data_IF_294289917841
#
_entry.id   IF_294289917841
#
_cell.length_a   1.000
_cell.length_b   1.000
_cell.length_c   1.000
_cell.angle_alpha   90.00
_cell.angle_beta   90.00
_cell.angle_gamma   90.00
#
_symmetry.space_group_name_H-M   'P 1'
#
loop_
_entity.id
_entity.type
_entity.pdbx_description
1 polymer ?
#
# COMPACT_ATOMS: atom_id res chain seq x y z
N UNK A 1 -29.91 -7.26 -6.61
CA UNK A 1 -29.66 -6.55 -7.76
C UNK A 1 -28.16 -6.43 -7.60
N UNK A 2 -27.55 -6.60 -8.49
CA UNK A 2 -26.35 -6.85 -8.62
C UNK A 2 -25.71 -4.93 -8.66
N UNK A 3 -24.94 -5.40 -7.59
CA UNK A 3 -24.07 -4.20 -6.77
C UNK A 3 -23.24 -3.57 -8.45
N UNK A 4 -23.54 -2.67 -9.32
CA UNK A 4 -22.69 -1.70 -9.89
C UNK A 4 -21.83 -1.13 -9.32
N UNK A 5 -20.45 -1.86 -9.51
CA UNK A 5 -19.19 -0.57 -8.80
C UNK A 5 -19.59 0.56 -8.95
N UNK A 6 -19.37 1.20 -8.21
CA UNK A 6 -19.44 2.54 -9.05
C UNK A 6 -18.22 2.92 -9.12
N UNK A 7 -17.88 3.33 -10.98
CA UNK A 7 -17.29 3.97 -11.66
C UNK A 7 -17.13 5.50 -11.58
N UNK A 8 -15.48 5.67 -11.36
CA UNK A 8 -14.95 6.71 -11.70
C UNK A 8 -15.43 7.84 -12.59
N UNK A 9 -15.00 9.17 -12.76
CA UNK A 9 -15.19 9.69 -13.68
C UNK A 9 -14.58 9.36 -14.98
N UNK A 10 -15.36 9.65 -16.23
CA UNK A 10 -14.38 9.30 -17.69
C UNK A 10 -12.79 9.40 -17.65
N UNK A 11 -12.29 10.82 -16.74
CA UNK A 11 -11.17 11.31 -16.64
C UNK A 11 -10.51 10.28 -15.88
N UNK A 12 -10.75 9.80 -15.34
CA UNK A 12 -10.16 8.80 -14.05
C UNK A 12 -9.89 6.81 -14.61
N UNK A 13 -9.21 6.55 -14.64
CA UNK A 13 -9.19 5.26 -14.81
C UNK A 13 -8.19 4.34 -13.95
N UNK A 14 -9.54 3.16 -13.25
CA UNK A 14 -8.51 2.77 -12.45
C UNK A 14 -7.94 1.42 -12.43
N UNK A 15 -6.68 1.51 -12.35
CA UNK A 15 -6.34 0.10 -12.78
C UNK A 15 -6.53 -0.79 -11.27
N UNK A 16 -7.61 -1.77 -11.45
CA UNK A 16 -7.56 -2.68 -10.58
C UNK A 16 -6.49 -3.63 -10.39
N UNK A 17 -5.47 -4.00 -9.55
CA UNK A 17 -3.99 -4.69 -9.09
C UNK A 17 -4.31 -5.87 -8.27
N UNK A 18 -3.76 -7.09 -8.42
CA UNK A 18 -3.55 -8.13 -7.74
C UNK A 18 -3.33 -7.52 -6.30
N UNK A 19 -2.96 -8.20 -4.99
CA UNK A 19 -2.55 -8.09 -3.62
C UNK A 19 -1.10 -7.56 -3.45
N UNK A 20 -0.33 -8.06 -4.79
CA UNK A 20 1.30 -7.57 -4.69
C UNK A 20 1.60 -5.81 -5.10
N UNK A 21 0.09 -5.78 -5.53
CA UNK A 21 0.52 -4.26 -6.07
C UNK A 21 -0.72 -3.23 -5.74
N UNK A 22 -0.35 -2.12 -5.62
CA UNK A 22 -1.43 -1.16 -5.52
C UNK A 22 -2.13 -0.75 -6.76
N UNK A 23 -3.43 -0.44 -6.58
CA UNK A 23 -4.14 -0.13 -7.81
C UNK A 23 -3.51 0.54 -8.28
N UNK A 24 -3.64 1.11 -9.66
CA UNK A 24 -2.76 2.65 -10.03
C UNK A 24 -3.77 3.24 -10.42
N UNK A 25 -3.89 4.75 -10.38
CA UNK A 25 -5.21 5.53 -10.57
C UNK A 25 -4.60 6.86 -11.99
N UNK A 26 -5.00 6.15 -12.93
CA UNK A 26 -4.70 7.48 -14.23
C UNK A 26 -5.67 8.13 -14.19
N UNK A 27 -5.03 9.66 -14.63
CA UNK A 27 -5.81 10.86 -15.23
C UNK A 27 -5.61 10.99 -16.85
N UNK A 28 -6.32 11.24 -16.91
CA UNK A 28 -6.87 11.82 -18.72
C UNK A 28 -7.19 13.51 -18.56
N UNK A 29 -6.42 14.36 -18.20
CA UNK A 29 -6.81 15.87 -17.92
C UNK A 29 -6.69 16.61 -19.29
N UNK A 30 -7.23 17.11 -19.97
CA UNK A 30 -6.68 17.94 -20.87
C UNK A 30 -5.41 18.83 -20.80
N UNK A 31 -5.12 19.55 -19.65
CA UNK A 31 -3.97 19.89 -19.47
C UNK A 31 -2.36 18.97 -19.17
N UNK A 32 -2.82 18.05 -18.61
CA UNK A 32 -1.63 16.56 -18.49
C UNK A 32 -2.22 15.94 -18.16
N UNK A 33 -1.30 14.43 -17.90
CA UNK A 33 -1.78 13.18 -17.55
C UNK A 33 -0.93 12.87 -16.29
N UNK A 34 -1.55 12.24 -15.34
CA UNK A 34 -1.13 11.76 -13.93
C UNK A 34 -1.05 10.13 -13.68
N UNK A 35 -0.77 9.65 -13.12
CA UNK A 35 -0.44 8.18 -12.35
C UNK A 35 -0.52 8.37 -10.78
N UNK A 36 -1.45 7.94 -9.98
CA UNK A 36 -1.44 7.95 -8.82
C UNK A 36 -0.99 6.65 -8.30
N UNK A 37 0.20 6.07 -7.56
CA UNK A 37 0.66 5.00 -7.02
C UNK A 37 1.20 4.11 -8.69
N UNK A 38 2.01 3.04 -8.08
CA UNK A 38 2.56 2.60 -9.46
C UNK A 38 3.25 0.90 -8.81
N UNK A 39 2.65 0.36 -8.15
CA UNK A 39 2.80 -0.79 -8.30
C UNK A 39 4.13 -1.52 -7.59
N UNK A 40 4.03 -2.97 -7.48
CA UNK A 40 5.06 -3.22 -6.56
C UNK A 40 6.18 -3.65 -8.18
N UNK A 41 8.07 -3.85 -7.67
CA UNK A 41 8.59 -3.69 -8.44
C UNK A 41 8.98 -4.90 -9.06
N UNK A 42 8.50 -6.01 -8.92
CA UNK A 42 8.23 -7.28 -10.10
C UNK A 42 7.69 -7.44 -10.88
N UNK A 43 6.30 -6.10 -10.68
CA UNK A 43 5.31 -5.76 -11.71
C UNK A 43 5.44 -4.82 -12.48
N UNK A 44 6.79 -4.24 -12.58
CA UNK A 44 7.16 -2.71 -12.98
C UNK A 44 6.78 -2.96 -14.57
N UNK A 45 7.31 -4.00 -15.71
CA UNK A 45 6.86 -4.00 -17.39
C UNK A 45 5.33 -3.96 -17.12
N UNK A 46 5.14 -4.92 -16.42
CA UNK A 46 3.25 -4.88 -16.55
C UNK A 46 2.71 -3.58 -16.40
N UNK A 47 3.22 -2.53 -15.42
CA UNK A 47 2.68 -1.35 -14.66
C UNK A 47 3.15 -0.12 -15.77
N UNK A 48 4.31 0.06 -16.54
CA UNK A 48 4.57 0.59 -17.81
C UNK A 48 3.75 0.44 -18.59
N UNK A 49 3.14 -0.98 -19.12
CA UNK A 49 2.62 -1.31 -20.40
C UNK A 49 0.82 -0.95 -19.82
N UNK A 50 0.76 -0.77 -18.94
CA UNK A 50 -0.74 -0.49 -18.33
C UNK A 50 -0.94 0.67 -18.25
N UNK A 51 -0.05 1.51 -18.14
CA UNK A 51 -0.39 3.13 -17.86
C UNK A 51 0.08 3.21 -19.31
N UNK A 52 0.84 3.01 -20.33
CA UNK A 52 1.19 3.06 -21.62
C UNK A 52 -0.59 2.87 -22.55
N UNK A 53 -0.67 2.15 -21.94
CA UNK A 53 -1.87 1.50 -22.96
C UNK A 53 -2.92 2.46 -22.78
N UNK A 54 -3.06 2.95 -21.21
CA UNK A 54 -4.33 3.81 -20.70
C UNK A 54 -4.41 5.11 -21.30
N UNK A 55 -3.19 5.46 -21.82
CA UNK A 55 -2.82 6.51 -22.10
C UNK A 55 -3.10 6.63 -23.56
N UNK A 56 -3.27 6.05 -24.38
CA UNK A 56 -3.85 5.94 -25.67
C UNK A 56 -2.75 7.18 -26.26
N UNK A 57 -1.41 6.69 -26.14
CA UNK A 57 -0.21 7.85 -26.60
C UNK A 57 -0.01 8.92 -26.70
N UNK A 58 -1.16 9.65 -25.74
CA UNK A 58 -0.12 10.72 -24.41
C UNK A 58 0.50 10.07 -23.63
N UNK A 59 2.07 11.09 -23.16
CA UNK A 59 2.92 11.04 -22.52
C UNK A 59 2.40 11.07 -21.29
N UNK A 60 3.30 10.09 -19.99
CA UNK A 60 2.94 10.64 -18.96
C UNK A 60 3.78 11.72 -18.69
N UNK A 61 2.91 12.84 -17.72
CA UNK A 61 3.82 14.20 -17.10
C UNK A 61 3.47 14.21 -15.34
N UNK A 62 3.15 12.82 -15.41
CA UNK A 62 2.98 13.32 -13.39
C UNK A 62 3.24 11.41 -13.21
N UNK A 63 3.83 11.44 -11.84
CA UNK A 63 3.79 10.62 -11.10
C UNK A 63 3.75 10.42 -9.48
N UNK A 64 2.69 10.54 -8.55
CA UNK A 64 2.19 10.59 -7.39
C UNK A 64 2.12 9.46 -6.88
N UNK A 65 2.97 9.89 -5.54
CA UNK A 65 2.75 8.40 -4.43
C UNK A 65 1.91 8.80 -3.38
N UNK A 66 0.95 7.75 -2.80
CA UNK A 66 0.38 8.37 -1.74
C UNK A 66 1.20 8.07 -0.36
N UNK A 67 2.04 6.93 -0.46
CA UNK A 67 3.22 6.60 0.47
C UNK A 67 3.90 5.93 -0.12
N UNK A 68 5.27 5.53 1.06
CA UNK A 68 6.44 4.90 -0.21
C UNK A 68 6.84 3.38 0.79
N UNK A 69 5.76 3.02 0.67
CA UNK A 69 5.61 1.52 0.71
C UNK A 69 6.14 0.65 -0.90
N UNK A 70 6.78 -0.14 -0.44
CA UNK A 70 7.17 -0.98 -2.21
C UNK A 70 5.92 -1.36 -3.17
N UNK A 71 4.74 -1.75 -2.68
CA UNK A 71 3.54 -2.34 -3.75
C UNK A 71 3.26 -0.59 -4.32
N UNK A 72 3.09 0.67 -3.95
CA UNK A 72 3.07 2.17 -4.01
C UNK A 72 4.09 2.61 -4.98
N UNK A 73 5.39 2.20 -4.80
CA UNK A 73 6.45 3.28 -5.11
C UNK A 73 7.58 2.33 -6.12
N UNK A 74 7.05 0.97 -6.12
CA UNK A 74 8.27 0.19 -7.10
C UNK A 74 8.13 0.23 -8.05
N UNK A 75 7.09 0.89 -8.67
CA UNK A 75 7.03 1.01 -10.70
C UNK A 75 7.97 2.22 -10.85
N UNK A 76 8.32 3.35 -9.80
CA UNK A 76 8.24 4.53 -10.58
C UNK A 76 9.51 4.34 -11.19
N UNK A 77 10.60 3.77 -10.80
CA UNK A 77 11.63 3.58 -11.66
C UNK A 77 11.88 3.54 -12.90
N UNK A 78 10.92 2.16 -13.39
CA UNK A 78 10.94 2.15 -14.51
C UNK A 78 9.70 2.90 -14.85
N UNK A 79 8.54 3.38 -14.48
CA UNK A 79 7.82 4.76 -15.04
C UNK A 79 8.70 5.94 -15.43
N UNK A 80 9.72 6.37 -14.53
CA UNK A 80 10.43 7.45 -14.86
C UNK A 80 11.56 6.64 -16.24
N UNK A 81 11.92 5.59 -16.09
CA UNK A 81 12.94 5.53 -17.05
C UNK A 81 11.97 5.56 -19.05
N UNK A 82 10.45 4.93 -18.76
CA UNK A 82 9.77 5.18 -19.62
C UNK A 82 9.40 6.58 -20.48
N UNK A 83 9.11 7.73 -19.01
CA UNK A 83 9.06 9.01 -19.42
C UNK A 83 10.13 9.97 -18.58
N UNK A 84 11.18 10.14 -18.95
CA UNK A 84 11.99 10.90 -18.51
C UNK A 84 11.69 12.23 -18.12
N UNK A 85 10.83 13.22 -18.66
CA UNK A 85 10.47 13.70 -18.70
C UNK A 85 8.84 13.97 -17.19
N UNK A 86 8.65 13.14 -16.91
CA UNK A 86 7.35 12.90 -15.79
C UNK A 86 8.11 13.25 -14.46
N UNK A 87 7.21 14.45 -13.98
CA UNK A 87 7.42 14.71 -12.35
C UNK A 87 6.78 13.71 -11.53
N UNK A 88 8.19 13.75 -10.78
CA UNK A 88 7.43 12.67 -9.42
C UNK A 88 6.95 13.66 -8.26
N UNK A 89 5.93 13.27 -7.62
CA UNK A 89 5.62 13.99 -6.14
C UNK A 89 5.73 12.84 -4.94
N UNK A 90 6.15 12.78 -4.33
CA UNK A 90 6.20 12.27 -3.30
C UNK A 90 5.57 12.69 -1.54
N UNK A 91 5.12 12.18 -0.64
CA UNK A 91 5.00 12.64 0.54
C UNK A 91 6.15 13.34 1.57
N UNK A 92 5.82 14.31 1.77
CA UNK A 92 7.03 15.18 2.41
C UNK A 92 7.93 14.36 3.56
N UNK A 93 7.59 13.52 4.63
CA UNK A 93 8.33 12.47 5.46
C UNK A 93 9.27 12.38 5.45
N UNK A 94 9.69 11.12 4.31
CA UNK A 94 10.93 10.47 3.90
C UNK A 94 11.94 11.35 2.59
N UNK A 95 11.47 12.31 2.54
CA UNK A 95 11.77 13.55 0.87
C UNK A 95 13.70 12.83 1.23
N UNK A 96 14.06 13.08 2.52
CA UNK A 96 15.66 12.98 2.79
C UNK A 96 16.28 11.41 2.21
N UNK A 97 15.83 10.93 2.95
CA UNK A 97 15.73 9.01 2.51
C UNK A 97 15.81 9.07 1.65
N UNK A 98 14.67 9.50 0.34
CA UNK A 98 14.28 9.23 -0.82
C UNK A 98 15.65 10.10 -1.89
N UNK A 99 16.15 11.22 -0.85
CA UNK A 99 17.21 11.70 -2.24
C UNK A 99 18.61 10.60 -1.71
N UNK A 100 18.62 10.28 -0.65
CA UNK A 100 19.90 9.47 -0.68
C UNK A 100 19.43 8.15 -0.73
N UNK A 101 18.52 7.90 -0.75
CA UNK A 101 18.25 6.38 -1.10
C UNK A 101 18.84 5.45 0.25
N UNK A 102 18.12 5.54 1.16
CA UNK A 102 18.47 4.98 2.80
C UNK A 102 17.27 3.81 2.46
N UNK A 103 17.94 2.79 2.02
CA UNK A 103 16.47 1.68 1.81
C UNK A 103 16.08 1.01 3.25
N UNK A 104 16.58 1.07 4.26
CA UNK A 104 16.15 0.95 5.54
C UNK A 104 15.21 1.60 6.36
N UNK A 105 15.54 3.12 6.34
CA UNK A 105 14.71 4.03 6.59
C UNK A 105 13.88 4.12 5.68
N UNK A 106 13.48 4.18 4.84
CA UNK A 106 12.60 3.84 3.96
C UNK A 106 11.57 1.97 4.22
N UNK A 107 11.38 1.84 5.18
CA UNK A 107 11.41 0.06 5.63
C UNK A 107 11.36 -0.53 4.53
N UNK A 108 12.31 -0.95 3.39
CA UNK A 108 12.28 -2.12 2.80
C UNK A 108 13.65 -2.99 3.02
N UNK A 109 14.31 -2.39 3.75
CA UNK A 109 15.12 -3.87 4.23
C UNK A 109 14.74 -4.08 5.62
N UNK A 110 13.98 -3.33 6.33
CA UNK A 110 13.86 -4.29 7.80
C UNK A 110 12.76 -5.08 7.67
N UNK A 111 11.76 -5.24 6.36
CA UNK A 111 10.68 -5.61 5.89
C UNK A 111 11.16 -6.39 4.80
N UNK A 112 12.42 -6.96 4.03
CA UNK A 112 12.50 -7.76 3.12
C UNK A 112 12.19 -7.69 2.45
N UNK A 113 11.58 -5.99 1.88
CA UNK A 113 11.22 -6.00 0.53
C UNK A 113 12.11 -5.29 -0.63
N UNK A 114 11.77 -5.19 -1.65
CA UNK A 114 12.51 -4.60 -2.93
C UNK A 114 11.71 -3.28 -3.52
N UNK A 115 12.56 -2.06 -3.82
CA UNK A 115 12.31 -1.22 -4.16
C UNK A 115 13.44 -0.50 -5.46
N UNK A 116 13.31 -0.54 -6.78
CA UNK A 116 14.16 0.41 -7.13
C UNK A 116 14.16 1.48 -6.81
N UNK A 117 15.73 2.17 -6.95
CA UNK A 117 15.92 3.85 -6.48
C UNK A 117 14.86 4.49 -7.52
N UNK A 118 14.32 5.42 -7.13
CA UNK A 118 13.56 6.69 -7.92
C UNK A 118 14.06 8.41 -7.54
N UNK A 119 13.93 9.19 -8.15
CA UNK A 119 14.17 10.64 -7.84
C UNK A 119 12.32 10.90 -7.87
N UNK A 120 12.18 12.39 -6.97
CA UNK A 120 11.45 13.01 -6.97
C UNK A 120 12.00 14.59 -6.91
N UNK A 121 10.86 15.34 -7.71
CA UNK A 121 11.04 16.88 -8.30
C UNK A 121 9.89 17.88 -7.20
N UNK A 122 9.11 17.02 -6.51
CA UNK A 122 7.97 17.95 -5.85
C UNK A 122 7.54 16.95 -4.60
N UNK A 123 7.13 17.35 -3.46
CA UNK A 123 6.36 16.73 -2.22
C UNK A 123 4.67 17.12 -2.19
N UNK A 124 3.56 16.43 -1.92
CA UNK A 124 2.48 16.60 -1.35
C UNK A 124 2.50 16.58 -0.04
N UNK A 125 2.08 18.41 -0.14
CA UNK A 125 2.36 19.10 1.76
C UNK A 125 0.74 18.76 1.36
N UNK A 126 0.55 18.25 3.14
CA UNK A 126 -1.07 18.11 3.52
C UNK A 126 -1.48 19.62 3.78
N UNK A 127 -2.82 19.59 3.97
CA UNK A 127 -3.79 21.18 3.22
C UNK A 127 -3.56 21.87 2.20
N UNK A 128 -2.99 21.52 1.18
CA UNK A 128 -2.68 21.62 -0.04
C UNK A 128 -3.13 21.30 -0.86
N UNK A 129 -3.56 21.74 -2.80
CA UNK A 129 -4.07 21.18 -3.58
C UNK A 129 -3.57 21.15 -5.04
N UNK A 130 -3.36 19.72 -5.25
CA UNK A 130 -3.02 19.64 -6.89
C UNK A 130 -4.37 19.37 -7.76
N UNK A 131 -3.64 19.73 -9.40
CA UNK A 131 -4.35 19.60 -10.07
C UNK A 131 -4.43 18.00 -10.69
N UNK A 132 -5.38 17.03 -10.60
CA UNK A 132 -5.44 15.60 -11.81
C UNK A 132 -6.50 15.92 -12.42
N UNK A 133 -6.37 15.50 -13.72
CA UNK A 133 -7.75 15.25 -14.57
C UNK A 133 -8.56 16.36 -14.47
N UNK A 134 -7.66 17.95 -14.60
CA UNK A 134 -8.45 19.12 -14.51
C UNK A 134 -9.36 19.59 -13.18
N UNK A 135 -9.71 18.32 -12.31
CA UNK A 135 -9.50 18.67 -11.11
C UNK A 135 -9.09 18.83 -9.78
N UNK A 136 -9.48 19.92 -9.03
CA UNK A 136 -8.87 20.20 -8.04
C UNK A 136 -9.19 19.12 -6.77
N UNK A 137 -7.37 18.43 -6.42
CA UNK A 137 -7.53 17.60 -5.27
C UNK A 137 -6.88 18.24 -4.27
N UNK A 138 -7.51 18.25 -3.34
CA UNK A 138 -7.04 17.98 -1.64
C UNK A 138 -6.29 17.22 -1.08
N UNK A 139 -5.25 17.48 -0.74
CA UNK A 139 -4.00 16.44 -0.03
C UNK A 139 -4.31 16.92 1.23
N UNK A 140 -4.76 15.86 2.12
CA UNK A 140 -4.76 15.31 3.54
C UNK A 140 -3.69 14.47 4.10
N UNK A 141 -3.11 14.63 5.28
CA UNK A 141 -2.09 13.64 6.22
C UNK A 141 -3.05 12.71 6.35
N UNK A 142 -2.81 11.45 6.55
CA UNK A 142 -3.03 10.03 6.62
C UNK A 142 -1.93 9.28 7.63
N UNK A 143 -1.62 9.76 8.56
CA UNK A 143 -0.98 8.87 9.15
C UNK A 143 -1.51 7.44 9.80
N UNK A 144 -1.01 6.20 10.40
CA UNK A 144 -1.28 5.39 10.80
C UNK A 144 -1.02 4.25 10.17
N UNK A 145 -1.05 3.57 8.89
CA UNK A 145 -0.48 2.57 7.94
C UNK A 145 0.55 2.94 7.64
N UNK A 146 1.10 4.25 7.09
CA UNK A 146 2.52 4.72 6.98
C UNK A 146 2.49 6.66 7.91
N UNK A 147 3.20 6.57 8.55
CA UNK A 147 3.01 7.77 9.36
C UNK A 147 3.28 9.10 8.81
N UNK A 148 3.44 9.16 7.34
CA UNK A 148 3.55 9.85 5.90
C UNK A 148 2.86 10.01 5.38
N UNK A 149 1.50 8.99 5.27
CA UNK A 149 1.15 8.86 3.78
C UNK A 149 -0.37 9.95 3.83
N UNK A 150 -0.44 10.31 2.47
CA UNK A 150 -1.75 11.07 2.42
C UNK A 150 -2.47 10.53 1.82
N UNK A 151 -3.87 11.21 1.61
CA UNK A 151 -5.10 10.72 0.93
C UNK A 151 -5.32 12.19 0.18
N UNK A 152 -6.45 11.74 -1.16
CA UNK A 152 -5.90 13.03 -2.18
C UNK A 152 -8.08 13.14 -1.94
N UNK A 153 -8.30 13.97 -2.15
CA UNK A 153 -9.85 14.11 -1.92
C UNK A 153 -10.14 15.16 -2.92
N UNK A 154 -11.06 14.90 -4.10
CA UNK A 154 -11.77 15.81 -4.89
C UNK A 154 -13.11 15.97 -4.50
N UNK A 155 -13.23 17.35 -4.28
CA UNK A 155 -14.68 17.84 -3.01
C UNK A 155 -15.78 18.15 -3.96
N UNK A 156 -16.06 17.96 -5.42
CA UNK A 156 -16.96 18.25 -6.10
C UNK A 156 -18.10 17.18 -6.37
N UNK A 157 -17.36 15.58 -6.74
CA UNK A 157 -17.90 14.50 -7.10
C UNK A 157 -17.75 13.39 -5.73
N UNK A 158 -17.15 14.32 -4.32
CA UNK A 158 -16.77 13.23 -3.26
C UNK A 158 -15.76 12.19 -3.36
N UNK A 159 -14.74 12.10 -4.49
CA UNK A 159 -13.92 10.94 -4.64
C UNK A 159 -12.80 11.03 -3.50
N UNK A 160 -12.57 9.88 -3.04
CA UNK A 160 -11.20 9.65 -1.98
C UNK A 160 -10.25 8.82 -2.58
N UNK A 161 -9.14 9.23 -2.83
CA UNK A 161 -7.77 8.47 -3.12
C UNK A 161 -7.35 7.78 -1.78
N UNK A 162 -7.90 6.88 -1.05
CA UNK A 162 -7.48 6.78 0.37
C UNK A 162 -6.17 5.72 0.41
N UNK A 163 -5.76 5.62 -0.86
CA UNK A 163 -4.79 4.77 -0.84
C UNK A 163 -4.94 3.26 0.63
N UNK A 164 -3.95 3.18 1.58
CA UNK A 164 -4.08 1.88 2.47
C UNK A 164 -5.07 2.61 4.06
N UNK A 165 -5.11 3.91 3.94
CA UNK A 165 -5.94 4.48 5.20
C UNK A 165 -7.22 3.91 5.15
N UNK A 166 -7.81 3.12 4.25
CA UNK A 166 -9.53 3.13 4.03
C UNK A 166 -9.42 1.93 2.69
N UNK A 167 -10.29 0.74 3.24
CA UNK A 167 -10.76 -0.32 2.05
C UNK A 167 -12.09 -0.74 2.52
N UNK A 168 -12.61 -1.14 1.54
CA UNK A 168 -13.73 -1.90 2.02
C UNK A 168 -14.08 -2.65 3.03
N UNK A 169 -12.93 -3.80 3.40
CA UNK A 169 -13.01 -4.33 4.30
C UNK A 169 -11.75 -4.02 5.68
N UNK A 170 -11.61 -2.92 5.62
CA UNK A 170 -10.01 -2.74 6.65
C UNK A 170 -9.49 -1.78 6.12
N UNK A 171 -7.89 -1.85 6.80
CA UNK A 171 -7.40 -0.94 6.04
C UNK A 171 -5.92 -1.58 5.85
N UNK A 172 -4.72 -0.71 5.46
CA UNK A 172 -3.04 -1.71 5.99
C UNK A 172 -2.55 -1.62 6.96
N UNK A 173 -2.24 -3.11 6.58
CA UNK A 173 -1.69 -3.32 8.20
C UNK A 173 -0.79 -1.94 8.96
N UNK A 174 -0.97 -1.80 10.26
CA UNK A 174 0.18 -1.24 10.91
C UNK A 174 1.42 -2.28 11.22
N UNK A 175 2.26 -1.18 11.43
CA UNK A 175 3.77 -1.40 11.86
C UNK A 175 4.40 -0.47 13.17
N UNK A 176 3.71 -1.47 14.60
CA UNK A 176 3.95 0.20 15.64
C UNK A 176 5.64 -0.53 15.67
N UNK A 177 6.40 -1.19 15.76
CA UNK A 177 7.66 -1.84 15.98
C UNK A 177 8.43 -1.17 15.39
N UNK A 178 7.95 -0.38 13.88
CA UNK A 178 9.00 0.17 13.14
C UNK A 178 8.56 1.71 13.38
N UNK A 179 7.17 1.91 13.32
CA UNK A 179 6.67 3.26 13.41
C UNK A 179 6.71 3.82 15.23
N UNK A 180 6.18 3.24 15.94
CA UNK A 180 6.39 3.61 17.25
C UNK A 180 5.32 3.00 17.91
N UNK A 181 4.28 3.90 18.86
CA UNK A 181 3.12 3.25 19.65
C UNK A 181 1.82 3.75 19.38
N UNK A 182 2.20 5.48 18.78
CA UNK A 182 0.86 5.86 18.21
C UNK A 182 0.08 5.34 16.90
N UNK A 183 0.58 4.72 16.65
CA UNK A 183 0.20 4.42 15.03
C UNK A 183 -1.31 4.11 14.84
N UNK A 184 -1.96 3.03 16.20
CA UNK A 184 -3.04 2.77 16.11
C UNK A 184 -4.27 4.46 16.66
N UNK A 185 -3.44 5.40 17.28
CA UNK A 185 -4.65 6.42 17.48
C UNK A 185 -4.39 7.53 16.07
N UNK A 186 -3.16 7.33 15.37
CA UNK A 186 -3.27 7.70 14.49
C UNK A 186 -4.27 7.43 12.95
N UNK A 187 -4.01 6.00 12.98
CA UNK A 187 -5.24 5.55 12.14
C UNK A 187 -6.60 5.89 13.19
N UNK A 188 -7.06 5.99 13.80
CA UNK A 188 -8.52 6.23 14.32
C UNK A 188 -8.54 7.92 13.98
N UNK A 189 -7.46 8.99 14.05
CA UNK A 189 -7.81 10.08 13.63
C UNK A 189 -7.96 10.11 12.24
N UNK A 190 -7.05 9.42 11.35
CA UNK A 190 -7.01 9.08 10.01
C UNK A 190 -9.01 8.72 9.49
N UNK A 191 -8.94 7.92 10.35
CA UNK A 191 -10.63 7.45 10.34
C UNK A 191 -11.90 8.59 10.31
N UNK A 192 -11.23 9.26 11.12
CA UNK A 192 -12.39 10.54 11.79
C UNK A 192 -12.20 11.56 10.67
N UNK A 193 -11.37 12.03 9.93
CA UNK A 193 -10.95 12.76 8.81
C UNK A 193 -11.25 12.20 8.12
N UNK A 194 -12.02 10.72 7.46
CA UNK A 194 -11.93 10.12 6.09
C UNK A 194 -13.94 10.26 6.24
N UNK A 195 -13.98 9.97 8.00
CA UNK A 195 -15.55 10.17 7.91
C UNK A 195 -16.17 11.57 7.73
N UNK A 196 -15.21 12.41 8.31
CA UNK A 196 -15.52 14.09 7.94
C UNK A 196 -15.82 14.32 6.27
N UNK A 197 -14.52 14.05 5.84
CA UNK A 197 -14.42 14.32 4.45
C UNK A 197 -16.22 13.55 3.26
N UNK A 198 -16.61 12.98 3.96
CA UNK A 198 -18.05 12.23 3.71
C UNK A 198 -17.90 11.83 2.35
N UNK A 199 -16.74 11.01 1.51
CA UNK A 199 -16.85 10.58 0.35
C UNK A 199 -17.94 9.93 -0.19
N UNK A 200 -18.47 9.81 -1.37
CA UNK A 200 -19.26 9.01 -2.10
C UNK A 200 -18.88 8.20 -2.78
N UNK A 201 -17.30 7.82 -3.41
CA UNK A 201 -16.19 7.00 -3.89
C UNK A 201 -15.20 6.94 -3.59
N UNK A 202 -15.05 5.68 -3.12
CA UNK A 202 -13.64 5.68 -2.32
C UNK A 202 -12.77 4.65 -2.95
N UNK A 203 -11.62 5.03 -3.85
CA UNK A 203 -10.43 4.33 -4.56
C UNK A 203 -9.25 3.90 -3.92
N UNK A 204 -9.67 2.49 -2.62
CA UNK A 204 -8.48 1.85 -2.19
C UNK A 204 -7.20 2.04 -2.67
N UNK A 205 -6.15 1.74 -2.31
CA UNK A 205 -4.80 1.17 -2.42
C UNK A 205 -5.21 -0.16 -2.92
N UNK A 206 -5.56 -1.17 -2.29
CA UNK A 206 -5.83 -2.08 -3.07
C UNK A 206 -7.23 -2.85 -3.03
N UNK A 207 -7.81 -3.60 -3.75
CA UNK A 207 -9.01 -4.19 -4.36
C UNK A 207 -9.61 -3.14 -4.68
N UNK A 208 -11.18 -3.62 -4.94
CA UNK A 208 -11.97 -2.87 -5.83
C UNK A 208 -12.49 -1.29 -5.27
N UNK A 209 -13.16 -0.33 -5.98
CA UNK A 209 -13.81 0.64 -6.14
C UNK A 209 -15.18 0.87 -4.98
N UNK A 210 -15.17 1.36 -4.55
CA UNK A 210 -16.98 1.13 -3.33
C UNK A 210 -17.43 2.90 -3.01
N UNK A 211 -18.67 2.33 -2.78
CA UNK A 211 -19.61 3.61 -2.61
C UNK A 211 -20.16 3.84 -0.71
N UNK A 212 -19.72 2.40 -0.27
CA UNK A 212 -20.15 2.51 0.70
C UNK A 212 -19.39 2.86 2.40
N UNK A 213 -18.71 4.15 2.35
CA UNK A 213 -17.90 4.29 2.97
C UNK A 213 -18.36 4.25 4.11
N UNK A 214 -19.91 4.62 4.93
CA UNK A 214 -19.62 4.09 6.86
C UNK A 214 -19.97 2.64 6.82
N UNK A 215 -20.02 1.84 6.16
CA UNK A 215 -19.88 0.43 6.08
C UNK A 215 -18.51 0.28 6.58
N UNK A 216 -17.60 0.52 5.25
CA UNK A 216 -16.47 0.29 5.40
C UNK A 216 -15.39 1.09 6.80
N UNK A 217 -15.97 2.08 7.14
CA UNK A 217 -15.37 2.87 8.09
C UNK A 217 -15.99 2.35 9.82
N UNK A 218 -16.91 1.43 9.47
CA UNK A 218 -17.72 1.13 11.03
C UNK A 218 -16.60 -0.19 11.32
N UNK A 219 -16.43 -1.01 9.55
CA UNK A 219 -15.33 -1.94 9.67
C UNK A 219 -14.04 -2.15 9.86
N UNK A 220 -13.73 -0.72 9.71
CA UNK A 220 -12.27 -0.79 9.92
C UNK A 220 -11.71 0.01 11.36
N UNK A 221 -13.26 0.76 12.22
CA UNK A 221 -13.20 0.77 13.89
C UNK A 221 -13.02 0.04 14.40
N UNK A 222 -13.65 -1.29 14.04
CA UNK A 222 -14.33 -2.40 14.90
C UNK A 222 -12.66 -3.34 14.77
N UNK A 223 -12.36 -3.47 13.56
CA UNK A 223 -10.53 -3.86 13.32
C UNK A 223 -9.92 -3.43 13.74
N UNK A 224 -9.84 -1.87 14.34
CA UNK A 224 -8.16 -1.35 14.87
C UNK A 224 -8.83 -1.64 16.35
N UNK A 225 -10.01 -1.50 16.91
CA UNK A 225 -10.43 -1.82 18.37
C UNK A 225 -9.99 -3.26 18.63
N UNK A 226 -10.16 -4.16 17.86
CA UNK A 226 -9.78 -5.72 17.89
C UNK A 226 -7.76 -5.98 17.85
N UNK A 227 -7.12 -4.38 17.34
CA UNK A 227 -5.93 -4.97 17.38
C UNK A 227 -5.52 -4.36 18.33
N UNK A 228 -6.10 -3.12 18.85
CA UNK A 228 -5.23 -2.10 19.83
C UNK A 228 -5.63 -3.11 21.29
N UNK A 229 -6.56 -3.54 21.39
CA UNK A 229 -7.13 -4.74 22.55
C UNK A 229 -6.24 -5.90 22.43
N UNK A 230 -5.93 -6.52 21.71
CA UNK A 230 -4.38 -7.65 21.42
C UNK A 230 -3.42 -7.13 20.31
N UNK A 231 -2.64 -6.72 21.18
CA UNK A 231 -1.24 -6.50 20.48
C UNK A 231 -0.22 -8.11 20.02
N UNK A 232 -0.25 -9.17 20.42
CA UNK A 232 -0.15 -10.26 19.91
C UNK A 232 -0.64 -10.95 19.12
N UNK A 233 -2.25 -10.56 18.93
CA UNK A 233 -2.73 -11.08 17.85
C UNK A 233 -2.42 -10.42 16.55
N UNK A 234 -1.99 -8.93 16.82
CA UNK A 234 -1.63 -7.94 15.55
C UNK A 234 -0.73 -8.64 14.89
N UNK A 235 0.34 -8.50 15.84
CA UNK A 235 1.65 -9.14 15.67
C UNK A 235 1.97 -10.29 15.15
N UNK A 236 0.86 -11.22 15.15
CA UNK A 236 0.89 -12.09 14.69
C UNK A 236 -0.07 -12.12 13.22
N UNK A 237 -0.72 -11.31 12.93
CA UNK A 237 -1.55 -10.76 11.74
C UNK A 237 -0.04 -9.90 10.99
N UNK A 238 0.51 -9.26 11.11
CA UNK A 238 1.30 -7.99 10.38
C UNK A 238 2.53 -9.84 9.98
N UNK A 239 2.84 -10.29 10.90
CA UNK A 239 3.93 -11.94 10.23
C UNK A 239 3.63 -11.92 8.85
N UNK A 240 2.12 -12.85 9.35
CA UNK A 240 1.53 -13.63 8.34
C UNK A 240 1.06 -12.31 7.15
N UNK A 241 0.81 -10.85 7.41
CA UNK A 241 0.74 -10.45 6.04
C UNK A 241 2.20 -10.61 5.02
N UNK A 242 2.83 -10.13 6.06
CA UNK A 242 4.27 -9.76 5.11
C UNK A 242 4.87 -11.47 4.54
N UNK A 243 4.76 -12.36 5.53
CA UNK A 243 4.80 -13.87 4.91
C UNK A 243 4.49 -13.98 3.05
N UNK A 244 3.06 -13.65 3.67
CA UNK A 244 2.08 -13.95 2.29
C UNK A 244 2.36 -13.25 1.68
N UNK A 245 2.99 -11.74 1.77
CA UNK A 245 3.76 -10.59 0.54
C UNK A 245 4.69 -10.93 -0.12
N UNK A 246 5.50 -11.90 0.92
CA UNK A 246 6.96 -12.43 -0.11
C UNK A 246 6.15 -13.41 -0.46
N UNK A 247 5.17 -14.30 -0.56
CA UNK A 247 5.14 -15.46 -1.49
C UNK A 247 4.53 -15.25 -2.76
N UNK A 248 3.44 -13.75 -2.45
CA UNK A 248 3.31 -13.40 -3.29
C UNK A 248 3.97 -12.73 -4.72
N UNK A 249 5.18 -12.55 -3.96
CA UNK A 249 6.57 -12.16 -4.95
C UNK A 249 7.08 -13.53 -5.53
N UNK A 250 7.30 -14.36 -4.78
CA UNK A 250 8.03 -15.51 -5.33
C UNK A 250 7.19 -16.55 -6.29
N UNK A 251 5.24 -16.44 -5.98
CA UNK A 251 4.56 -17.00 -6.08
C UNK A 251 4.52 -18.98 -5.91
N UNK A 252 5.79 -19.23 -5.60
CA UNK A 252 6.26 -20.51 -5.22
C UNK A 252 7.56 -20.55 -4.65
N UNK A 253 7.77 -21.60 -3.57
CA UNK A 253 9.25 -21.70 -2.92
C UNK A 253 9.54 -22.62 -2.22
N UNK A 254 10.54 -22.94 -2.15
CA UNK A 254 11.03 -24.19 -0.96
C UNK A 254 10.47 -23.56 0.29
N UNK A 255 10.34 -24.39 1.34
CA UNK A 255 9.76 -24.34 2.92
C UNK A 255 11.03 -23.36 3.12
N UNK A 256 11.89 -23.84 3.08
CA UNK A 256 13.69 -23.60 3.55
C UNK A 256 14.01 -22.56 3.30
N UNK A 257 13.81 -21.92 2.17
CA UNK A 257 14.16 -20.52 1.23
C UNK A 257 13.27 -19.62 2.23
N UNK A 258 11.57 -19.88 2.16
CA UNK A 258 10.50 -18.80 2.54
C UNK A 258 11.65 -18.72 4.57
N UNK A 259 11.56 -19.68 5.04
CA UNK A 259 12.12 -19.31 6.47
C UNK A 259 13.44 -18.57 6.56
N UNK A 260 14.30 -19.14 5.96
CA UNK A 260 15.53 -18.81 5.77
C UNK A 260 15.61 -16.53 5.05
N UNK A 261 14.70 -16.68 4.30
CA UNK A 261 14.21 -15.24 4.14
C UNK A 261 13.61 -14.59 5.33
N UNK A 262 12.93 -14.91 6.06
CA UNK A 262 11.83 -14.27 7.11
C UNK A 262 12.79 -14.57 8.57
N UNK A 263 13.90 -15.21 8.61
CA UNK A 263 15.21 -15.20 9.92
C UNK A 263 16.01 -14.23 9.22
N UNK A 264 16.04 -13.75 8.30
CA UNK A 264 16.93 -12.91 7.62
C UNK A 264 16.89 -11.11 7.48
N UNK A 265 14.84 -11.13 8.00
CA UNK A 265 14.39 -10.14 7.77
C UNK A 265 14.28 -9.30 9.38
N UNK A 266 15.06 -8.14 9.74
CA UNK A 266 14.56 -7.62 10.74
C UNK A 266 13.38 -7.58 11.41
N UNK A 267 12.45 -7.08 10.98
CA UNK A 267 10.65 -7.34 11.38
C UNK A 267 10.55 -8.54 11.77
N UNK A 268 10.70 -9.50 11.26
CA UNK A 268 10.11 -10.86 12.10
C UNK A 268 10.93 -10.82 13.49
N UNK A 269 12.22 -10.94 13.65
CA UNK A 269 13.05 -10.51 14.98
C UNK A 269 12.82 -9.47 16.59
N UNK A 270 11.79 -8.35 15.27
CA UNK A 270 11.72 -7.43 16.68
C UNK A 270 10.09 -7.79 16.93
N UNK A 271 9.26 -8.50 16.08
CA UNK A 271 8.29 -9.31 16.16
C UNK A 271 8.16 -10.41 17.45
N UNK A 272 8.94 -11.26 16.74
CA UNK A 272 9.36 -12.30 17.63
C UNK A 272 9.85 -11.73 19.42
N UNK A 273 11.34 -11.10 19.59
CA UNK A 273 11.71 -10.73 20.95
C UNK A 273 10.34 -9.53 21.65
N UNK A 274 9.85 -9.10 20.96
CA UNK A 274 8.34 -8.28 21.76
C UNK A 274 7.48 -9.29 21.90
N UNK A 275 7.13 -9.97 21.46
CA UNK A 275 5.35 -10.49 21.48
C UNK A 275 6.04 -12.10 21.57
N UNK A 276 6.32 -12.23 21.37
CA UNK A 276 6.73 -14.25 21.40
C UNK A 276 8.33 -14.80 21.73
N UNK A 277 8.84 -13.96 23.07
CA UNK A 277 10.27 -14.63 23.36
C UNK A 277 10.23 -15.92 23.96
N UNK A 278 8.93 -16.26 24.29
CA UNK A 278 8.47 -17.48 24.84
C UNK A 278 8.67 -18.76 24.11
N UNK A 279 8.70 -18.90 22.91
CA UNK A 279 9.11 -19.94 21.85
C UNK A 279 10.10 -20.02 20.98
N UNK A 280 10.73 -20.81 20.63
CA UNK A 280 12.17 -21.15 19.61
C UNK A 280 11.44 -20.28 17.96
N UNK A 281 12.52 -19.05 18.12
CA UNK A 281 12.28 -18.62 16.84
C UNK A 281 11.76 -18.96 15.04
N UNK A 282 12.38 -20.40 15.35
CA UNK A 282 12.08 -21.22 14.11
C UNK A 282 11.26 -22.17 14.48
N UNK A 283 10.49 -22.13 15.44
CA UNK A 283 9.26 -22.91 15.53
C UNK A 283 8.20 -22.30 15.26
N UNK A 284 8.23 -20.56 15.75
CA UNK A 284 7.28 -19.59 15.40
C UNK A 284 7.39 -19.43 13.89
N UNK A 285 8.31 -18.70 13.14
CA UNK A 285 8.63 -18.67 11.81
C UNK A 285 7.72 -19.85 11.12
N UNK A 286 8.00 -21.52 11.69
CA UNK A 286 7.48 -22.42 11.12
C UNK A 286 5.76 -22.49 11.08
N UNK A 287 5.50 -21.80 12.34
CA UNK A 287 4.36 -21.91 12.62
C UNK A 287 3.42 -20.58 12.01
N UNK A 288 3.72 -19.71 11.62
CA UNK A 288 3.09 -18.47 10.33
C UNK A 288 3.13 -19.08 9.00
N UNK A 289 4.34 -20.30 8.55
CA UNK A 289 3.56 -20.68 7.25
C UNK A 289 3.04 -22.00 7.77
N UNK A 290 3.03 -22.54 8.29
CA UNK A 290 1.86 -23.41 8.77
C UNK A 290 0.13 -22.86 8.82
N UNK A 291 0.84 -21.70 9.32
CA UNK A 291 -1.28 -20.97 9.40
C UNK A 291 -1.73 -20.80 8.22
N UNK A 292 -1.09 -20.01 7.31
CA UNK A 292 -1.34 -19.79 5.64
C UNK A 292 -1.57 -20.59 4.85
N UNK A 293 -1.34 -21.96 5.11
CA UNK A 293 -1.83 -23.07 4.39
C UNK A 293 -3.43 -23.65 5.34
N UNK A 294 -3.15 -23.50 6.67
CA UNK A 294 -4.64 -24.03 7.42
C UNK A 294 -5.75 -22.89 6.85
N UNK A 295 -5.38 -21.51 6.50
CA UNK A 295 -6.25 -20.35 6.20
C UNK A 295 -6.39 -20.71 4.53
N UNK A 296 -5.97 -21.49 4.02
CA UNK A 296 -6.00 -21.27 2.36
C UNK A 296 -5.21 -20.45 1.81
N UNK A 297 -4.62 -19.43 2.14
CA UNK A 297 -3.50 -18.32 1.78
C UNK A 297 -2.38 -19.20 1.04
N UNK A 298 -1.99 -20.02 1.64
CA UNK A 298 -1.38 -21.01 0.41
C UNK A 298 -1.27 -22.72 0.66
N UNK A 299 -0.54 -23.30 -0.38
CA UNK A 299 -0.81 -24.82 -0.40
C UNK A 299 0.50 -25.16 -0.54
N UNK A 300 1.00 -26.26 0.03
CA UNK A 300 2.01 -27.14 0.57
C UNK A 300 2.66 -28.39 -0.23
N UNK A 301 3.26 -28.67 -1.23
CA UNK A 301 3.10 -29.50 -1.85
C UNK A 301 4.88 -30.41 -1.57
N UNK A 302 4.67 -31.18 -0.65
CA UNK A 302 6.16 -31.36 -0.41
C UNK A 302 6.90 -30.51 0.49
N UNK A 303 7.90 -30.26 -0.22
CA UNK A 303 9.23 -29.24 0.05
C UNK A 303 8.36 -28.00 -0.32
N UNK A 304 7.80 -28.12 -0.99
CA UNK A 304 7.50 -26.44 -1.62
C UNK A 304 6.13 -25.92 -1.29
N UNK A 305 5.87 -24.66 -0.99
CA UNK A 305 4.91 -23.73 -0.73
C UNK A 305 4.58 -22.90 -2.25
N UNK A 306 3.15 -22.87 -2.37
CA UNK A 306 2.75 -22.46 -3.29
C UNK A 306 1.57 -20.85 -3.32
N UNK A 307 2.15 -20.58 -3.39
CA UNK A 307 0.91 -18.97 -3.60
C UNK A 307 -0.42 -19.17 -3.99
N UNK A 308 -1.52 -19.11 -2.90
CA UNK A 308 -3.11 -18.96 -3.93
C UNK A 308 -3.86 -18.15 -3.82
#
# INVERSE_FOLDING_TARGET
MPHTQPAPPPDITVLERGWLSANNILFHGRHGTAVVDTGYCAHANQTVALVQGALGGRALERILNTHLHSDHCGGNAALQQAWPGAETAIPPGQAAQVRHWDAYALSYTPTGQECPPFRFDTVLQPGTTTLLGDRPWQVHAAPGHDPHSVVLFEPQDRLLISADALWENGFGVVFPELEGDSAFADVAATLDLIEHLAPRTVIPGHGPVFADAVRALDGARRRLDGFARNPAKHALYAAKVLLKYKLLEWQQTPMADLLAWAQATPYFGMLHTRHFADQAEAEWLESLAADLVRSGAAVRQGEWLHNV
#
